data_IF_597638256776
#
_entry.id   IF_597638256776
#
_cell.length_a   1.000
_cell.length_b   1.000
_cell.length_c   1.000
_cell.angle_alpha   90.00
_cell.angle_beta   90.00
_cell.angle_gamma   90.00
#
_symmetry.space_group_name_H-M   'P 1'
#
loop_
_entity.id
_entity.type
_entity.pdbx_description
1 polymer ?
#
# COMPACT_ATOMS: atom_id res chain seq x y z
N UNK A 1 11.98 -17.89 9.44
CA UNK A 1 10.83 -17.77 9.90
C UNK A 1 10.94 -15.96 10.17
N UNK A 2 10.09 -15.74 9.21
CA UNK A 2 10.09 -14.25 8.68
C UNK A 2 9.68 -13.30 10.60
N UNK A 3 10.27 -12.31 10.96
CA UNK A 3 9.53 -11.28 11.98
C UNK A 3 8.56 -11.32 11.83
N UNK A 4 8.31 -10.51 10.65
CA UNK A 4 7.25 -9.70 10.42
C UNK A 4 5.82 -10.16 10.37
N UNK A 5 5.64 -11.60 10.29
CA UNK A 5 4.42 -12.25 10.36
C UNK A 5 3.95 -12.48 11.80
N UNK A 6 4.76 -11.85 12.60
CA UNK A 6 4.14 -12.11 14.44
C UNK A 6 3.42 -11.19 14.75
N UNK A 7 3.36 -9.87 14.00
CA UNK A 7 2.72 -8.65 14.88
C UNK A 7 2.14 -7.94 14.09
N UNK A 8 0.83 -8.27 13.88
CA UNK A 8 -0.17 -7.47 13.30
C UNK A 8 -0.98 -8.70 13.12
N UNK A 9 -2.56 -8.33 13.93
CA UNK A 9 -3.66 -8.90 13.57
C UNK A 9 -4.23 -8.35 12.33
N UNK A 10 -3.44 -7.91 11.54
CA UNK A 10 -4.10 -7.31 10.17
C UNK A 10 -5.00 -8.39 10.09
N UNK A 11 -6.16 -8.26 9.85
CA UNK A 11 -7.58 -8.91 9.03
C UNK A 11 -6.56 -9.20 8.10
N UNK A 12 -6.68 -10.76 7.68
CA UNK A 12 -5.97 -11.44 7.15
C UNK A 12 -6.67 -11.51 5.81
N UNK A 13 -7.62 -11.19 5.55
CA UNK A 13 -8.83 -10.88 4.11
C UNK A 13 -8.32 -9.50 3.61
N UNK A 14 -8.45 -8.88 4.72
CA UNK A 14 -7.73 -6.96 4.27
C UNK A 14 -6.37 -7.25 3.25
N UNK A 15 -5.59 -8.05 3.85
CA UNK A 15 -4.26 -8.01 3.16
C UNK A 15 -4.21 -8.26 1.86
N UNK A 16 -4.89 -9.39 2.34
CA UNK A 16 -5.08 -9.82 0.73
C UNK A 16 -5.81 -9.52 -0.19
N UNK A 17 -6.90 -8.56 -0.47
CA UNK A 17 -7.75 -7.80 -1.19
C UNK A 17 -6.37 -6.65 -1.40
N UNK A 18 -5.97 -5.82 -0.75
CA UNK A 18 -4.73 -4.69 -1.04
C UNK A 18 -3.68 -5.51 -2.28
N UNK A 19 -2.42 -6.93 -1.77
CA UNK A 19 -2.29 -7.31 -2.68
C UNK A 19 -2.53 -7.51 -4.25
N UNK A 20 -3.79 -8.80 -3.94
CA UNK A 20 -4.57 -8.75 -5.14
C UNK A 20 -4.89 -7.97 -6.17
N UNK A 21 -5.20 -6.61 -5.59
CA UNK A 21 -5.56 -5.36 -6.17
C UNK A 21 -4.41 -5.23 -6.85
N UNK A 22 -3.67 -5.09 -5.87
CA UNK A 22 -2.38 -4.42 -6.66
C UNK A 22 -1.37 -5.12 -7.55
N UNK A 23 -1.57 -6.69 -7.30
CA UNK A 23 -0.99 -7.29 -8.51
C UNK A 23 -1.57 -7.67 -9.62
N UNK A 24 -2.67 -7.32 -9.72
CA UNK A 24 -3.98 -7.21 -10.72
C UNK A 24 -3.50 -5.82 -11.36
N UNK A 25 -3.57 -5.03 -10.75
CA UNK A 25 -3.01 -3.37 -11.27
C UNK A 25 -1.60 -3.41 -12.02
N UNK A 26 -0.99 -4.12 -11.02
CA UNK A 26 1.31 -4.44 -12.23
C UNK A 26 0.73 -4.88 -13.26
N UNK A 27 0.12 -6.59 -13.37
CA UNK A 27 -0.29 -7.50 -14.59
C UNK A 27 -1.15 -6.83 -15.85
N UNK A 28 -1.76 -5.73 -15.13
CA UNK A 28 -2.29 -4.62 -16.36
C UNK A 28 -4.08 -5.23 -16.45
N UNK A 29 -4.42 -5.58 -15.62
CA UNK A 29 -5.85 -6.36 -15.64
C UNK A 29 -6.35 -5.29 -15.02
N UNK A 30 -6.26 -4.35 -14.21
CA UNK A 30 -6.93 -3.69 -13.61
C UNK A 30 -6.32 -2.17 -14.02
N UNK A 31 -7.22 -1.31 -14.30
CA UNK A 31 -6.70 -0.11 -14.12
C UNK A 31 -7.03 0.62 -12.82
N UNK A 32 -6.08 2.26 -12.77
CA UNK A 32 -5.58 3.10 -11.64
C UNK A 32 -6.84 3.30 -10.84
N UNK A 33 -8.39 3.79 -11.73
CA UNK A 33 -9.50 4.17 -11.17
C UNK A 33 -10.14 2.73 -10.78
N UNK A 34 -10.46 1.68 -11.37
CA UNK A 34 -11.06 0.52 -10.97
C UNK A 34 -10.42 0.19 -9.39
N UNK A 35 -9.11 -0.26 -9.44
CA UNK A 35 -8.25 -0.49 -8.31
C UNK A 35 -8.69 0.35 -7.73
N UNK A 36 -8.86 1.66 -7.54
CA UNK A 36 -8.92 2.37 -6.25
C UNK A 36 -10.17 2.40 -6.20
N UNK A 37 -11.09 1.94 -7.24
CA UNK A 37 -12.72 1.90 -6.68
C UNK A 37 -12.87 0.64 -6.05
N UNK A 38 -12.10 -0.45 -6.11
CA UNK A 38 -12.85 -1.47 -5.58
C UNK A 38 -11.69 -1.81 -3.69
N UNK A 39 -11.28 -1.23 -4.12
CA UNK A 39 -10.49 -0.45 -3.25
C UNK A 39 -11.50 0.50 -1.88
N UNK A 40 -11.75 1.14 -2.34
CA UNK A 40 -13.00 2.11 -1.59
C UNK A 40 -14.44 1.34 -1.12
N UNK A 41 -14.76 0.32 -1.93
CA UNK A 41 -15.65 -0.69 -2.01
C UNK A 41 -15.73 -1.91 -1.22
N UNK A 42 -14.20 -2.66 -0.62
CA UNK A 42 -13.91 -3.48 -0.20
C UNK A 42 -13.16 -2.99 0.85
N UNK A 43 -12.63 -2.20 1.09
CA UNK A 43 -11.27 -2.09 2.14
C UNK A 43 -12.21 -0.86 3.38
N UNK A 44 -13.20 0.21 2.01
CA UNK A 44 -13.35 1.57 2.68
C UNK A 44 -11.98 2.46 2.61
N UNK A 45 -11.01 2.04 3.78
CA UNK A 45 -9.82 2.82 4.19
C UNK A 45 -8.91 2.09 3.89
N UNK A 46 -7.32 2.52 3.67
CA UNK A 46 -6.26 1.72 3.91
C UNK A 46 -5.38 2.37 4.94
N UNK A 47 -4.96 2.16 6.07
CA UNK A 47 -4.00 2.23 7.13
C UNK A 47 -2.08 1.96 6.53
N UNK A 48 -1.31 3.03 6.86
CA UNK A 48 -0.20 3.35 6.12
C UNK A 48 0.44 2.25 6.52
N UNK A 49 0.27 1.30 7.54
CA UNK A 49 0.61 -0.52 7.70
C UNK A 49 0.63 -1.06 7.16
N UNK A 50 -0.73 -1.48 6.43
CA UNK A 50 -1.62 -2.41 6.08
C UNK A 50 -0.69 -2.03 4.34
N UNK A 51 -0.94 -0.80 3.51
CA UNK A 51 -0.11 -0.23 2.67
C UNK A 51 1.43 -0.83 2.18
N UNK A 52 2.11 -0.45 3.11
CA UNK A 52 3.62 -0.89 3.70
C UNK A 52 4.20 -2.13 3.59
N UNK A 53 3.34 -3.18 4.21
CA UNK A 53 3.36 -4.85 4.46
C UNK A 53 3.06 -5.05 3.09
N UNK A 54 2.09 -4.50 2.37
CA UNK A 54 1.54 -5.27 0.85
C UNK A 54 2.58 -4.79 -0.28
N UNK A 55 3.42 -3.40 -0.13
CA UNK A 55 4.41 -3.09 -0.81
C UNK A 55 5.02 -3.69 -0.70
N UNK A 56 6.16 -4.34 0.67
CA UNK A 56 7.19 -5.57 0.95
C UNK A 56 6.67 -6.82 0.56
N UNK A 57 5.78 -7.28 0.36
CA UNK A 57 5.24 -8.59 -0.59
C UNK A 57 5.57 -8.16 -1.86
N UNK A 58 5.40 -6.98 -2.66
CA UNK A 58 5.77 -6.98 -3.98
C UNK A 58 6.71 -7.10 -4.55
N UNK A 59 7.96 -6.44 -3.49
CA UNK A 59 9.37 -6.32 -3.78
C UNK A 59 10.01 -7.71 -3.66
N UNK A 60 9.25 -8.57 -3.54
CA UNK A 60 10.44 -9.77 -3.75
C UNK A 60 9.52 -10.59 -5.10
N UNK A 61 8.68 -9.92 -5.87
CA UNK A 61 8.28 -10.76 -6.71
C UNK A 61 8.53 -9.48 -8.16
N UNK A 62 8.82 -8.28 -7.88
CA UNK A 62 9.33 -7.14 -9.11
C UNK A 62 10.58 -6.76 -8.35
N UNK A 63 11.42 -6.13 -9.72
CA UNK A 63 12.56 -5.09 -9.27
C UNK A 63 12.41 -4.14 -8.60
N UNK A 64 13.29 -3.38 -7.53
CA UNK A 64 13.46 -2.30 -7.48
C UNK A 64 13.24 -1.39 -7.97
N UNK A 65 13.94 -1.51 -9.36
CA UNK A 65 13.58 -0.42 -10.61
C UNK A 65 11.85 -0.39 -11.05
N UNK A 66 11.33 -1.22 -11.31
CA UNK A 66 9.57 -1.59 -11.57
C UNK A 66 8.71 -1.06 -10.38
N UNK A 67 8.97 -1.42 -9.80
CA UNK A 67 8.42 -0.42 -8.25
C UNK A 67 9.11 1.24 -8.14
N UNK A 68 10.01 1.48 -8.36
CA UNK A 68 10.57 2.66 -8.23
C UNK A 68 9.19 3.03 -9.77
N UNK A 69 9.41 2.73 -10.51
CA UNK A 69 8.74 3.71 -11.65
C UNK A 69 7.36 3.52 -11.57
N UNK A 70 6.27 2.50 -10.50
CA UNK A 70 5.06 2.25 -10.27
C UNK A 70 5.17 2.67 -9.16
N UNK A 71 5.66 3.46 -8.14
CA UNK A 71 5.34 3.99 -7.06
C UNK A 71 4.54 5.25 -7.02
N UNK A 72 4.58 6.39 -7.83
CA UNK A 72 3.54 6.87 -7.92
C UNK A 72 2.33 6.33 -8.52
N UNK A 73 2.28 5.88 -9.45
CA UNK A 73 0.97 5.06 -9.87
C UNK A 73 0.50 4.34 -8.64
N UNK A 74 1.40 3.44 -8.12
CA UNK A 74 0.79 2.58 -6.74
C UNK A 74 0.38 3.45 -5.67
N UNK A 75 0.30 4.57 -4.95
CA UNK A 75 0.41 5.45 -4.19
C UNK A 75 -1.08 6.30 -4.43
N UNK A 76 -1.17 6.62 -6.44
CA UNK A 76 -2.44 7.10 -6.56
C UNK A 76 -3.52 5.79 -6.51
N UNK A 77 -3.49 4.61 -6.49
CA UNK A 77 -4.19 3.67 -6.85
C UNK A 77 -4.61 3.78 -5.29
N UNK A 78 -3.91 4.27 -3.77
CA UNK A 78 -4.84 4.00 -2.60
C UNK A 78 -5.47 5.75 -2.20
N UNK A 79 -5.34 6.61 -3.53
CA UNK A 79 -5.67 8.13 -2.80
C UNK A 79 -7.21 8.22 -2.56
N UNK A 80 -7.59 8.51 -1.55
CA UNK A 80 -8.70 8.72 -0.60
C UNK A 80 -9.13 7.64 -0.27
N UNK A 81 -8.32 6.55 -0.33
CA UNK A 81 -8.41 5.28 0.38
C UNK A 81 -7.69 5.22 1.61
N UNK A 82 -6.43 5.70 1.42
CA UNK A 82 -5.15 5.29 1.95
C UNK A 82 -5.41 6.85 2.96
N UNK A 83 -5.62 6.26 4.63
CA UNK A 83 -5.67 7.28 5.68
C UNK A 83 -4.42 7.94 6.03
N UNK A 84 -4.60 8.79 6.20
CA UNK A 84 -3.33 9.62 6.55
C UNK A 84 -3.61 9.40 8.16
N UNK A 85 -3.07 8.43 8.33
CA UNK A 85 -2.89 8.47 9.96
C UNK A 85 -2.48 9.55 10.66
N UNK A 86 -3.10 9.99 11.71
CA UNK A 86 -2.52 11.24 12.06
C UNK A 86 -1.39 10.42 12.89
N UNK A 87 -0.11 10.56 11.93
CA UNK A 87 1.01 9.99 12.55
C UNK A 87 1.83 10.97 13.61
N UNK A 88 1.68 10.85 14.65
CA UNK A 88 2.66 11.42 15.81
C UNK A 88 3.89 10.53 15.31
N UNK A 89 4.73 10.68 14.27
CA UNK A 89 5.87 10.22 13.78
C UNK A 89 6.94 10.85 15.44
N UNK A 90 7.68 9.59 15.43
CA UNK A 90 8.58 10.05 16.22
C UNK A 90 9.79 11.03 15.64
N UNK A 91 10.11 12.35 16.69
CA UNK A 91 10.97 13.25 16.07
C UNK A 91 12.34 12.99 15.49
N UNK A 92 13.05 13.05 14.51
CA UNK A 92 13.46 12.58 12.97
C UNK A 92 13.27 11.53 12.24
N UNK A 93 11.94 11.10 12.10
CA UNK A 93 11.23 10.19 11.03
C UNK A 93 11.93 11.10 9.24
N UNK A 94 12.64 10.48 8.62
CA UNK A 94 12.91 10.67 7.28
C UNK A 94 11.78 10.77 6.42
N UNK A 95 10.71 11.05 7.09
CA UNK A 95 9.45 10.73 5.75
C UNK A 95 8.70 12.50 6.40
N UNK A 96 9.19 12.98 7.30
CA UNK A 96 8.53 14.60 7.41
C UNK A 96 8.92 15.57 6.54
N UNK A 97 9.52 15.52 5.50
CA UNK A 97 9.89 15.81 4.58
C UNK A 97 9.05 16.08 3.50
N UNK A 98 8.17 15.34 3.29
CA UNK A 98 7.08 15.25 2.21
C UNK A 98 5.55 15.27 3.11
N UNK A 99 5.46 16.05 4.60
CA UNK A 99 4.34 16.54 4.69
C UNK A 99 3.89 17.90 4.15
N UNK A 100 5.13 18.82 3.98
CA UNK A 100 4.70 20.32 3.56
C UNK A 100 5.49 20.47 2.20
N UNK A 101 4.30 20.16 1.18
CA UNK A 101 4.21 20.81 0.03
C UNK A 101 2.74 20.95 -0.94
#
# INVERSE_FOLDING_TARGET
MNPLQQKLDINNERYRIIVSIKEDYLDGKLSLEEGNRILKEKLGTCTPDEFAYAEQSLKGVYKDEEILDKMDDLLNLFDGVLVRAENEYPENHPLWAYLEE
#
